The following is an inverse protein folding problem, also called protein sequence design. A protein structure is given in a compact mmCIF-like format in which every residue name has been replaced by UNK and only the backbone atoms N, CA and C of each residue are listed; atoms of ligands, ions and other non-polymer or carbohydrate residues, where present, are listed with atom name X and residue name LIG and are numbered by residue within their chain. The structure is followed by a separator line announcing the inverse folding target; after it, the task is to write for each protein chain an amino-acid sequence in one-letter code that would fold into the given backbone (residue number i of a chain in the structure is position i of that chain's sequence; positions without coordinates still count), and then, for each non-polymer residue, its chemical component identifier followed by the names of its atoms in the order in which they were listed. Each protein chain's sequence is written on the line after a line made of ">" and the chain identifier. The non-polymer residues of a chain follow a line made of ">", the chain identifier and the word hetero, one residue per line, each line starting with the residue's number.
data_IF_602898419345
#
_entry.id   IF_602898419345
#
_cell.length_a   1.000
_cell.length_b   1.000
_cell.length_c   1.000
_cell.angle_alpha   90.00
_cell.angle_beta   90.00
_cell.angle_gamma   90.00
#
_symmetry.space_group_name_H-M   'P 1'
#
loop_
_entity.id
_entity.type
_entity.pdbx_description
1 polymer ?
#
# COMPACT_ATOMS: atom_id res chain seq x y z
N UNK A 1 -17.70 5.60 -2.18
CA UNK A 1 -16.45 6.10 -1.63
C UNK A 1 -15.11 4.86 -2.01
N UNK A 2 -15.18 4.12 -2.61
CA UNK A 2 -14.26 3.65 -3.55
C UNK A 2 -14.65 4.25 -5.09
N UNK A 3 -15.78 4.55 -5.61
CA UNK A 3 -15.85 4.98 -7.16
C UNK A 3 -15.36 6.06 -6.37
N UNK A 4 -15.14 7.12 -5.68
CA UNK A 4 -14.59 8.58 -5.35
C UNK A 4 -13.08 8.19 -6.15
N UNK A 5 -12.44 7.27 -5.27
CA UNK A 5 -11.18 7.23 -5.78
C UNK A 5 -10.62 6.71 -6.90
N UNK A 6 -11.38 5.79 -7.43
CA UNK A 6 -10.99 5.32 -8.74
C UNK A 6 -11.67 6.57 -9.54
N UNK A 7 -12.30 7.29 -9.67
CA UNK A 7 -13.06 8.63 -10.34
C UNK A 7 -11.43 9.62 -10.34
N UNK A 8 -11.33 9.42 -9.17
CA UNK A 8 -9.44 10.39 -8.78
C UNK A 8 -8.90 9.92 -10.01
N UNK A 9 -8.94 8.32 -9.67
CA UNK A 9 -7.48 7.76 -10.47
C UNK A 9 -7.48 7.57 -12.12
N UNK A 10 -8.44 7.65 -12.84
CA UNK A 10 -8.94 8.22 -13.75
C UNK A 10 -7.97 8.71 -14.83
N UNK A 11 -7.48 10.04 -14.22
CA UNK A 11 -6.66 10.97 -15.26
C UNK A 11 -5.38 10.11 -15.85
N UNK A 12 -4.67 9.52 -14.21
CA UNK A 12 -3.48 8.90 -14.02
C UNK A 12 -3.57 7.81 -14.65
N UNK A 13 -4.71 7.02 -14.53
CA UNK A 13 -4.70 5.49 -15.30
C UNK A 13 -5.19 5.87 -17.16
N UNK A 14 -5.35 6.62 -17.25
CA UNK A 14 -5.29 7.43 -18.81
C UNK A 14 -4.17 7.48 -19.29
N UNK A 15 -3.15 8.69 -18.31
CA UNK A 15 -2.05 9.09 -18.10
C UNK A 15 -0.96 7.32 -19.02
N UNK A 16 -1.48 7.04 -18.09
CA UNK A 16 -0.31 5.57 -17.84
C UNK A 16 -0.41 4.82 -18.97
N UNK A 17 -1.82 4.64 -19.61
CA UNK A 17 -2.00 3.51 -20.87
C UNK A 17 -1.54 4.54 -22.42
N UNK A 18 -1.87 5.62 -21.60
CA UNK A 18 -1.24 6.62 -23.14
C UNK A 18 0.33 7.30 -23.18
N UNK A 19 0.73 6.72 -22.56
CA UNK A 19 2.47 6.89 -22.21
C UNK A 19 3.41 6.37 -23.07
N UNK A 20 4.13 6.76 -23.90
CA UNK A 20 4.99 6.21 -24.83
C UNK A 20 6.56 6.49 -24.32
N UNK A 21 7.01 6.02 -23.00
CA UNK A 21 8.28 6.27 -22.86
C UNK A 21 8.76 5.51 -21.51
N UNK A 22 9.52 5.34 -20.99
CA UNK A 22 10.05 5.22 -20.09
C UNK A 22 9.76 5.00 -18.57
N UNK A 23 9.33 4.47 -17.73
CA UNK A 23 8.57 4.87 -16.76
C UNK A 23 9.46 4.43 -15.32
N UNK A 24 9.46 5.30 -13.90
CA UNK A 24 10.34 4.60 -13.13
C UNK A 24 9.73 4.93 -12.23
N UNK A 25 8.98 3.30 -11.43
CA UNK A 25 7.89 2.79 -10.29
C UNK A 25 9.36 3.12 -9.28
N UNK A 26 8.60 3.72 -7.94
CA UNK A 26 9.55 4.07 -7.02
C UNK A 26 8.29 3.92 -5.50
N UNK A 27 8.97 3.02 -4.80
CA UNK A 27 7.92 2.48 -3.59
C UNK A 27 8.80 2.70 -2.47
N UNK A 28 7.99 2.57 -1.24
CA UNK A 28 8.74 2.18 0.56
C UNK A 28 9.19 0.75 0.58
N UNK A 29 9.49 0.62 1.27
CA UNK A 29 10.54 -0.08 2.15
C UNK A 29 9.58 -1.06 3.33
N UNK A 30 8.36 -0.75 3.41
CA UNK A 30 7.74 -1.38 4.35
C UNK A 30 6.87 -2.12 3.37
N UNK A 31 5.63 -2.66 4.56
CA UNK A 31 4.57 -3.92 3.90
C UNK A 31 3.43 -3.08 3.04
N UNK A 32 3.42 -1.85 3.00
CA UNK A 32 2.63 -1.11 2.70
C UNK A 32 2.94 -0.80 1.20
N UNK A 33 4.21 0.01 1.10
CA UNK A 33 4.87 0.33 -0.13
C UNK A 33 5.40 -1.20 -0.67
N UNK A 34 5.97 -1.83 -0.32
CA UNK A 34 6.50 -2.81 -1.49
C UNK A 34 5.11 -4.02 -1.61
N UNK A 35 4.02 -3.68 -1.25
CA UNK A 35 2.67 -4.35 -2.03
C UNK A 35 1.98 -3.27 -2.94
N UNK A 36 2.50 -2.05 -2.59
CA UNK A 36 2.11 -1.39 -3.49
C UNK A 36 2.61 -0.91 -4.88
N UNK A 37 3.96 -1.31 -4.54
CA UNK A 37 4.87 -1.33 -5.58
C UNK A 37 4.87 -2.57 -6.48
N UNK A 38 4.58 -3.94 -5.68
CA UNK A 38 3.96 -4.81 -6.54
C UNK A 38 2.97 -5.19 -7.24
N UNK A 39 1.52 -4.46 -6.93
CA UNK A 39 0.95 -3.65 -7.79
C UNK A 39 1.17 -3.07 -8.82
N UNK A 40 1.60 -1.96 -8.26
CA UNK A 40 2.53 -0.82 -9.56
C UNK A 40 3.18 -1.81 -10.56
N UNK A 41 3.69 -2.77 -9.80
CA UNK A 41 4.85 -3.16 -11.25
C UNK A 41 3.95 -4.17 -12.25
N UNK A 42 2.82 -5.23 -11.50
CA UNK A 42 2.28 -6.24 -12.28
C UNK A 42 1.55 -5.24 -13.11
N UNK A 43 0.86 -3.95 -12.59
CA UNK A 43 -0.07 -3.33 -13.53
C UNK A 43 0.63 -2.57 -14.60
N UNK A 44 1.87 -2.11 -14.70
CA UNK A 44 2.42 -2.08 -15.69
C UNK A 44 3.18 -2.64 -16.71
N UNK A 45 3.41 -4.08 -16.10
CA UNK A 45 3.86 -5.30 -16.70
C UNK A 45 2.55 -5.63 -17.89
N UNK A 46 1.43 -6.13 -17.52
CA UNK A 46 0.37 -6.37 -17.87
C UNK A 46 -0.13 -5.12 -19.14
N UNK A 47 0.01 -3.95 -19.07
CA UNK A 47 -0.04 -2.44 -19.77
C UNK A 47 1.55 -2.75 -21.18
N UNK A 48 2.17 -3.53 -20.70
CA UNK A 48 3.24 -3.85 -21.55
C UNK A 48 4.30 -2.37 -21.74
N UNK A 49 4.34 -1.60 -20.42
CA UNK A 49 5.05 -0.57 -20.59
C UNK A 49 6.92 -0.80 -20.15
N UNK A 50 7.52 0.23 -20.88
CA UNK A 50 9.12 -0.28 -20.38
C UNK A 50 9.55 0.61 -18.67
N UNK A 51 9.84 -0.02 -17.59
CA UNK A 51 10.25 0.65 -16.53
C UNK A 51 11.13 0.04 -15.87
N UNK A 52 11.65 1.00 -14.91
CA UNK A 52 12.18 0.52 -14.02
C UNK A 52 11.97 0.72 -12.56
N UNK A 53 11.87 0.00 -11.33
CA UNK A 53 11.79 0.05 -10.18
C UNK A 53 12.77 0.11 -9.21
N UNK A 54 12.54 1.19 -8.47
CA UNK A 54 13.33 1.20 -6.87
C UNK A 54 12.68 0.92 -5.49
N UNK A 55 12.77 0.26 -4.53
CA UNK A 55 12.48 1.03 -3.36
C UNK A 55 13.32 1.36 -2.38
N UNK A 56 12.81 2.49 -2.39
CA UNK A 56 13.27 3.51 -1.41
C UNK A 56 12.71 2.72 0.84
N UNK A 57 13.72 3.45 1.70
CA UNK A 57 13.18 3.35 3.06
C UNK A 57 12.90 4.50 3.01
N UNK A 58 13.17 5.56 2.49
CA UNK A 58 12.54 7.20 2.62
C UNK A 58 12.47 7.59 1.24
N UNK A 59 11.77 8.88 1.18
CA UNK A 59 12.29 9.55 0.41
C UNK A 59 12.85 10.63 0.98
N UNK A 60 13.83 11.29 0.39
CA UNK A 60 14.56 12.49 1.17
C UNK A 60 14.56 13.84 -0.36
N UNK A 61 14.75 15.32 0.02
CA UNK A 61 14.60 15.55 -1.36
C UNK A 61 15.60 15.52 -1.94
N UNK A 62 16.99 14.95 -1.16
CA UNK A 62 18.29 14.54 -2.68
C UNK A 62 17.81 13.22 -3.06
N UNK A 63 16.63 12.18 -2.70
CA UNK A 63 16.41 11.33 -3.78
C UNK A 63 15.56 11.75 -5.05
N UNK A 64 14.55 12.53 -4.51
CA UNK A 64 13.91 13.59 -5.66
C UNK A 64 14.87 13.92 -6.52
N UNK A 65 15.79 14.81 -6.14
CA UNK A 65 16.71 15.83 -7.22
C UNK A 65 17.44 14.51 -7.87
N UNK A 66 18.02 13.64 -7.43
CA UNK A 66 18.86 12.33 -8.07
C UNK A 66 17.28 12.03 -8.65
N UNK A 67 16.45 11.63 -9.03
CA UNK A 67 15.35 10.82 -9.75
C UNK A 67 14.73 11.63 -10.78
N UNK A 68 14.93 13.34 -10.76
CA UNK A 68 14.90 14.58 -11.80
C UNK A 68 15.55 14.01 -12.57
N UNK A 69 17.03 13.57 -12.49
CA UNK A 69 17.94 13.85 -12.97
C UNK A 69 18.29 12.64 -14.25
N UNK A 70 17.48 11.28 -13.47
CA UNK A 70 17.57 9.93 -14.39
C UNK A 70 16.68 10.20 -15.52
N UNK A 71 16.82 9.32 -16.83
CA UNK A 71 16.63 9.18 -17.99
C UNK A 71 15.03 9.24 -18.14
N UNK A 72 14.07 8.64 -17.38
CA UNK A 72 12.70 8.34 -17.50
C UNK A 72 12.07 9.71 -16.84
N UNK A 73 10.82 9.64 -18.19
CA UNK A 73 10.16 10.76 -18.37
C UNK A 73 8.91 10.95 -17.55
N UNK A 74 8.57 9.73 -17.03
CA UNK A 74 7.46 9.67 -15.83
C UNK A 74 7.68 9.03 -14.85
N UNK A 75 7.52 9.59 -13.68
CA UNK A 75 7.81 9.20 -12.43
C UNK A 75 6.27 9.02 -11.68
N UNK A 76 6.18 7.65 -11.37
CA UNK A 76 5.27 6.89 -10.53
C UNK A 76 5.86 6.46 -9.06
N UNK A 77 5.48 7.52 -8.39
CA UNK A 77 5.31 7.45 -7.11
C UNK A 77 4.40 6.42 -6.07
N UNK A 78 4.50 5.55 -5.43
CA UNK A 78 3.76 4.69 -4.67
C UNK A 78 3.95 4.49 -3.32
N UNK A 79 2.84 4.36 -2.10
CA UNK A 79 2.74 4.85 -1.10
C UNK A 79 4.54 5.88 -0.39
N UNK A 80 4.70 6.91 -1.52
CA UNK A 80 5.42 7.19 -1.11
C UNK A 80 5.37 8.97 -1.95
N UNK A 81 5.95 9.89 -1.56
CA UNK A 81 5.64 11.67 -2.25
C UNK A 81 4.39 12.19 -1.71
N UNK A 82 3.45 11.89 -1.47
CA UNK A 82 2.82 13.15 -0.73
C UNK A 82 3.26 14.12 0.23
N UNK A 83 4.64 13.46 1.52
CA UNK A 83 5.38 14.31 2.16
C UNK A 83 6.29 14.72 1.72
N UNK A 84 6.44 14.60 0.62
CA UNK A 84 7.78 15.45 -0.64
C UNK A 84 7.05 16.09 -1.28
N UNK A 85 5.54 16.37 -1.64
CA UNK A 85 5.07 16.63 -2.68
C UNK A 85 5.44 18.45 -3.55
N UNK A 86 5.98 19.11 -1.83
CA UNK A 86 7.23 20.43 -2.45
C UNK A 86 8.37 20.38 -3.54
N UNK A 87 9.14 19.16 -2.83
CA UNK A 87 10.29 19.02 -3.18
C UNK A 87 10.62 18.19 -5.30
N UNK A 88 8.72 17.40 -5.68
CA UNK A 88 8.51 16.88 -6.42
C UNK A 88 8.13 18.18 -7.22
N UNK A 89 7.71 18.88 -7.08
CA UNK A 89 7.00 20.09 -7.71
C UNK A 89 8.29 20.84 -8.04
N UNK A 90 8.91 20.99 -7.60
CA UNK A 90 10.20 22.15 -7.59
C UNK A 90 10.96 21.11 -8.58
N UNK A 91 11.47 19.70 -8.29
CA UNK A 91 12.78 19.35 -9.04
C UNK A 91 12.21 18.31 -10.25
N UNK A 92 11.11 17.61 -10.14
CA UNK A 92 10.81 17.00 -10.90
C UNK A 92 10.05 17.59 -12.04
N UNK A 93 8.86 18.01 -11.65
CA UNK A 93 7.93 18.74 -12.48
C UNK A 93 8.32 20.52 -12.67
N UNK A 94 9.33 21.18 -12.66
CA UNK A 94 9.36 22.62 -12.62
C UNK A 94 10.77 22.55 -13.00
N UNK A 95 11.64 22.16 -12.64
CA UNK A 95 13.29 22.14 -13.48
C UNK A 95 13.56 20.93 -14.26
N UNK A 96 13.04 19.71 -13.93
CA UNK A 96 13.41 18.85 -15.34
C UNK A 96 12.29 18.17 -16.12
N UNK A 97 11.06 19.01 -15.70
CA UNK A 97 9.75 19.04 -16.95
C UNK A 97 9.29 17.45 -16.99
N UNK A 98 9.27 16.72 -16.04
CA UNK A 98 9.30 15.76 -16.24
C UNK A 98 7.47 15.08 -15.71
N UNK A 99 6.86 14.49 -15.88
CA UNK A 99 5.38 13.74 -15.53
C UNK A 99 5.37 13.12 -14.24
N UNK A 100 4.38 13.24 -13.55
CA UNK A 100 4.58 12.52 -11.91
C UNK A 100 3.42 12.29 -11.78
N UNK A 101 3.19 11.04 -11.09
CA UNK A 101 2.26 10.33 -10.57
C UNK A 101 2.49 9.69 -9.07
N UNK A 102 1.33 10.17 -8.26
CA UNK A 102 1.62 10.08 -6.84
C UNK A 102 0.31 8.90 -6.48
N UNK A 103 0.52 7.80 -6.37
CA UNK A 103 -0.34 7.08 -5.45
C UNK A 103 -0.36 6.83 -4.06
N UNK A 104 -0.43 7.27 -3.09
CA UNK A 104 -0.38 7.63 -1.67
C UNK A 104 -1.65 7.86 -0.76
N UNK A 105 -1.63 7.66 0.68
CA UNK A 105 -2.38 7.41 1.67
C UNK A 105 -1.70 8.78 2.70
N UNK A 106 -1.00 9.04 2.70
CA UNK A 106 -0.08 9.76 3.18
C UNK A 106 -0.57 11.08 3.35
N UNK A 107 -0.13 12.23 4.23
CA UNK A 107 -0.78 13.87 4.25
C UNK A 107 0.09 14.80 2.73
N UNK A 108 -0.61 15.07 2.21
CA UNK A 108 0.22 15.73 0.96
C UNK A 108 0.39 17.66 1.39
N UNK A 109 1.96 17.77 1.48
CA UNK A 109 2.30 19.56 1.42
C UNK A 109 1.22 20.34 0.89
N UNK A 110 1.12 20.06 -0.35
CA UNK A 110 0.83 20.53 -1.86
C UNK A 110 -0.15 19.67 -2.66
N UNK A 111 -0.88 20.38 -3.20
CA UNK A 111 -2.07 20.31 -4.37
C UNK A 111 -0.93 20.55 -5.50
N UNK A 112 0.27 19.97 -6.43
CA UNK A 112 0.98 20.12 -7.26
C UNK A 112 0.26 20.01 -8.65
N UNK A 113 1.14 20.75 -9.54
CA UNK A 113 0.91 20.18 -10.95
C UNK A 113 1.40 19.17 -11.56
N UNK A 114 1.14 17.98 -11.19
CA UNK A 114 1.12 16.28 -10.92
C UNK A 114 -0.26 15.45 -11.09
N UNK A 115 -0.46 14.24 -11.06
CA UNK A 115 -1.28 13.37 -10.92
C UNK A 115 -1.66 12.56 -9.26
N UNK A 116 -2.19 13.15 -8.57
CA UNK A 116 -2.18 12.64 -7.30
C UNK A 116 -3.34 12.00 -6.32
N UNK A 117 -3.03 10.71 -7.00
CA UNK A 117 -4.22 9.91 -6.21
C UNK A 117 -4.21 9.91 -4.68
N UNK A 118 -4.25 10.81 -3.73
CA UNK A 118 -4.41 10.54 -2.55
C UNK A 118 -5.56 11.04 -1.87
N UNK A 119 -6.34 10.14 -0.46
CA UNK A 119 -7.96 9.76 0.43
C UNK A 119 -7.37 11.13 0.93
N UNK A 120 -6.99 12.15 1.49
CA UNK A 120 -6.50 12.93 1.71
C UNK A 120 -7.75 14.15 1.04
N UNK A 121 -7.15 14.18 -0.53
CA UNK A 121 -8.22 14.99 -1.32
C UNK A 121 -9.48 14.90 -1.30
N UNK A 122 -10.31 13.92 -0.92
CA UNK A 122 -11.99 13.64 -0.70
C UNK A 122 -12.00 13.72 1.16
N UNK A 123 -11.02 13.75 2.01
CA UNK A 123 -11.60 14.43 3.34
C UNK A 123 -11.92 13.18 3.93
N UNK A 124 -10.93 11.86 3.55
CA UNK A 124 -10.87 10.37 3.65
C UNK A 124 -9.45 10.43 4.69
N UNK A 125 -9.64 9.72 5.77
CA UNK A 125 -8.15 9.54 6.74
C UNK A 125 -7.66 8.11 6.02
N UNK A 126 -6.42 8.73 5.45
CA UNK A 126 -5.19 7.75 4.90
C UNK A 126 -4.56 6.96 5.79
N UNK A 127 -4.32 7.11 7.77
CA UNK A 127 -3.79 6.33 8.44
C UNK A 127 -5.16 5.62 8.64
N UNK A 128 -6.48 4.81 8.71
CA UNK A 128 -7.52 4.60 8.86
C UNK A 128 -7.63 3.78 8.00
N UNK A 129 -8.43 4.72 6.74
CA UNK A 129 -9.39 4.43 6.07
C UNK A 129 -8.81 3.45 4.33
N UNK A 130 -7.81 4.14 3.97
CA UNK A 130 -6.69 3.20 3.10
C UNK A 130 -6.07 2.97 3.08
N UNK A 131 -5.06 2.11 2.85
CA UNK A 131 -3.52 2.38 2.46
C UNK A 131 -2.96 2.76 1.14
N UNK A 132 -1.73 2.92 1.23
CA UNK A 132 -1.43 3.25 -0.52
C UNK A 132 -1.06 1.47 -1.32
N UNK A 133 -0.86 0.74 -0.93
CA UNK A 133 -1.14 -0.49 -1.68
C UNK A 133 -2.75 -0.12 -2.06
N UNK A 134 -3.68 -0.15 -1.47
CA UNK A 134 -5.31 0.60 -1.46
C UNK A 134 -5.80 1.41 -2.43
N UNK A 135 -4.75 2.53 -2.79
CA UNK A 135 -5.11 3.15 -3.56
C UNK A 135 -4.17 3.45 -5.23
N UNK A 136 -3.34 2.40 -5.04
CA UNK A 136 -2.44 1.73 -5.98
C UNK A 136 -3.25 0.88 -6.40
N UNK A 137 -3.77 -0.18 -5.75
CA UNK A 137 -4.77 -1.25 -6.33
C UNK A 137 -6.38 -0.59 -6.79
N UNK A 138 -6.82 0.55 -6.47
CA UNK A 138 -7.91 1.71 -7.89
C UNK A 138 -7.09 1.84 -8.44
N UNK A 139 -5.88 2.27 -8.58
CA UNK A 139 -5.54 2.81 -9.58
C UNK A 139 -5.27 1.73 -10.57
N UNK A 140 -4.60 0.52 -10.64
CA UNK A 140 -4.62 -0.17 -11.18
C UNK A 140 -6.07 -0.92 -11.76
N UNK A 141 -7.05 -0.63 -10.87
CA UNK A 141 -8.24 -1.31 -11.67
C UNK A 141 -8.71 -0.21 -12.51
N UNK A 142 -8.69 1.19 -12.44
CA UNK A 142 -8.98 1.96 -13.21
C UNK A 142 -8.39 2.02 -14.26
N UNK A 143 -7.15 1.65 -14.43
CA UNK A 143 -6.07 1.14 -15.71
C UNK A 143 -7.04 0.07 -16.36
N UNK A 144 -7.68 -1.13 -15.69
CA UNK A 144 -7.78 -2.10 -16.20
C UNK A 144 -8.73 -2.60 -15.42
N UNK A 145 -9.79 -3.57 -15.27
CA UNK A 145 -11.18 -4.00 -14.86
C UNK A 145 -10.17 -5.37 -14.17
N UNK A 146 -9.77 -5.90 -15.32
CA UNK A 146 -9.12 -7.30 -14.63
C UNK A 146 -7.92 -7.26 -13.80
N UNK A 147 -7.33 -6.08 -13.35
CA UNK A 147 -6.44 -5.67 -12.54
C UNK A 147 -7.22 -5.36 -10.99
N UNK A 148 -8.54 -5.85 -10.72
CA UNK A 148 -9.26 -6.53 -9.69
C UNK A 148 -8.49 -7.56 -8.79
N UNK A 149 -7.90 -8.36 -9.98
CA UNK A 149 -7.26 -9.66 -8.59
C UNK A 149 -6.02 -9.34 -8.04
N UNK A 150 -5.61 -8.08 -8.13
CA UNK A 150 -4.72 -7.32 -7.54
C UNK A 150 -4.98 -6.79 -5.67
N UNK A 151 -6.64 -6.24 -6.07
CA UNK A 151 -6.70 -6.12 -4.36
C UNK A 151 -6.31 -7.25 -3.12
N UNK A 152 -5.46 -8.57 -3.58
CA UNK A 152 -5.21 -9.64 -2.33
C UNK A 152 -4.09 -8.62 -2.02
N UNK A 153 -3.08 -8.16 -2.99
CA UNK A 153 -2.35 -7.13 -2.17
C UNK A 153 -2.50 -6.39 -1.12
N UNK A 154 -3.35 -4.94 -1.72
CA UNK A 154 -3.72 -4.52 -1.33
C UNK A 154 -3.83 -4.68 0.12
N UNK A 155 -5.30 -5.82 0.68
CA UNK A 155 -4.96 -6.09 2.03
C UNK A 155 -3.75 -6.53 2.56
N UNK A 156 -2.93 -7.22 2.23
CA UNK A 156 -1.58 -7.35 2.77
C UNK A 156 -1.18 -5.87 2.95
N UNK A 157 -0.73 -5.37 2.54
CA UNK A 157 -0.19 -3.54 1.80
C UNK A 157 -1.52 -3.11 3.51
N UNK A 158 -2.45 -2.99 3.78
CA UNK A 158 -2.85 -2.28 4.88
C UNK A 158 -3.13 -2.95 6.27
N UNK A 159 -2.91 -4.57 6.22
CA UNK A 159 -2.69 -5.80 7.36
C UNK A 159 -0.99 -4.69 8.14
N UNK A 160 -0.27 -5.13 6.96
CA UNK A 160 1.52 -4.56 6.92
C UNK A 160 1.32 -3.26 8.10
N UNK A 161 0.33 -2.17 7.24
CA UNK A 161 0.40 -0.74 8.00
C UNK A 161 -0.70 -0.57 8.76
N UNK A 162 -1.28 -1.89 9.67
CA UNK A 162 -1.82 -1.92 11.08
C UNK A 162 -3.21 -1.61 10.35
N UNK A 163 -4.00 -1.33 9.29
CA UNK A 163 -5.41 -0.45 9.33
C UNK A 163 -6.35 -1.58 9.65
N UNK A 164 -6.16 -2.15 10.61
CA UNK A 164 -7.23 -3.07 11.70
C UNK A 164 -7.71 -2.47 12.60
N UNK A 165 -8.61 -2.32 13.15
CA UNK A 165 -9.12 -2.33 14.60
C UNK A 165 -9.94 -3.75 15.05
N UNK A 166 -9.81 -4.02 15.94
CA UNK A 166 -10.22 -4.74 16.66
C UNK A 166 -9.94 -6.30 15.60
N UNK A 167 -9.88 -6.60 14.92
CA UNK A 167 -9.21 -7.65 13.41
C UNK A 167 -10.12 -6.93 12.55
N UNK A 168 -10.50 -5.75 12.39
CA UNK A 168 -11.36 -5.72 11.27
C UNK A 168 -10.89 -4.76 10.78
N UNK A 169 -11.42 -4.95 8.91
CA UNK A 169 -11.01 -3.53 8.58
C UNK A 169 -11.45 -2.32 8.72
N UNK A 170 -11.68 -0.96 8.20
CA UNK A 170 -12.86 -0.03 8.52
C UNK A 170 -12.61 0.72 7.25
N UNK A 171 -13.44 1.74 6.75
CA UNK A 171 -13.46 2.51 5.30
C UNK A 171 -13.35 1.40 4.70
N UNK A 172 -12.36 2.87 3.46
CA UNK A 172 -12.12 1.76 2.04
C UNK A 172 -11.45 0.03 2.30
N UNK A 173 -11.13 0.38 3.02
CA UNK A 173 -10.24 -1.16 3.11
C UNK A 173 -10.87 -2.25 3.55
N UNK A 174 -12.29 -1.81 4.00
CA UNK A 174 -13.40 -2.61 4.21
C UNK A 174 -14.27 -3.12 3.21
N UNK A 175 -14.57 -1.71 2.16
CA UNK A 175 -15.14 -2.32 0.49
C UNK A 175 -14.03 -2.96 -0.21
N UNK A 176 -12.52 -3.01 -0.03
CA UNK A 176 -11.97 -3.65 -0.73
C UNK A 176 -12.12 -5.34 -0.17
N UNK A 177 -12.23 -5.29 0.79
CA UNK A 177 -12.06 -6.76 1.64
C UNK A 177 -13.76 -7.47 0.96
N UNK A 178 -14.38 -6.85 0.83
CA UNK A 178 -16.27 -7.52 0.13
C UNK A 178 -15.66 -7.24 -1.08
N UNK A 179 -14.95 -6.21 -2.08
CA UNK A 179 -14.63 -6.69 -3.44
C UNK A 179 -14.08 -7.91 -3.79
N UNK A 180 -12.67 -7.82 -2.76
CA UNK A 180 -12.38 -9.60 -2.73
C UNK A 180 -12.64 -10.99 -2.32
N UNK A 181 -13.84 -10.81 -1.63
CA UNK A 181 -14.30 -11.64 -1.80
C UNK A 181 -15.45 -11.96 -2.86
N UNK A 182 -16.27 -11.24 -3.05
CA UNK A 182 -17.37 -11.57 -3.90
C UNK A 182 -16.44 -11.86 -5.80
N UNK A 183 -15.24 -11.54 -5.65
CA UNK A 183 -14.36 -12.10 -7.08
C UNK A 183 -13.54 -13.44 -6.26
N UNK A 184 -13.96 -13.92 -5.15
CA UNK A 184 -13.41 -15.29 -4.94
C UNK A 184 -11.93 -15.38 -4.83
N UNK A 185 -11.20 -13.97 -4.86
CA UNK A 185 -9.71 -13.89 -4.60
C UNK A 185 -9.29 -14.47 -3.05
N UNK A 186 -9.86 -13.67 -1.96
CA UNK A 186 -9.78 -14.18 -0.94
C UNK A 186 -11.12 -15.24 0.48
N UNK A 187 -10.36 -15.83 1.45
CA UNK A 187 -11.45 -16.11 2.18
C UNK A 187 -11.48 -15.61 3.51
N UNK A 188 -12.54 -14.64 4.07
CA UNK A 188 -12.11 -14.76 5.29
C UNK A 188 -13.15 -15.77 6.63
N UNK A 189 -11.70 -15.71 7.52
CA UNK A 189 -12.37 -16.80 8.49
C UNK A 189 -11.94 -15.72 9.71
N UNK A 190 -12.58 -16.56 10.67
CA UNK A 190 -12.43 -15.92 12.29
C UNK A 190 -11.02 -16.99 13.06
N UNK A 191 -10.42 -16.16 13.12
CA UNK A 191 -9.36 -16.94 14.13
C UNK A 191 -8.79 -15.95 15.24
N UNK A 192 -7.83 -16.43 15.92
CA UNK A 192 -6.81 -15.88 16.88
C UNK A 192 -5.72 -14.93 15.85
N UNK A 193 -5.75 -13.75 16.06
CA UNK A 193 -4.60 -12.55 15.55
C UNK A 193 -3.73 -12.48 16.11
N UNK A 194 -2.64 -13.70 15.62
CA UNK A 194 -1.62 -14.01 16.53
C UNK A 194 -0.37 -13.69 15.14
N UNK A 195 0.56 -13.27 15.04
CA UNK A 195 2.08 -13.18 14.40
C UNK A 195 2.16 -14.75 14.51
N UNK A 196 2.79 -15.02 13.27
CA UNK A 196 3.08 -16.70 13.07
C UNK A 196 1.96 -17.42 12.83
N UNK A 197 1.17 -17.24 13.34
CA UNK A 197 -0.09 -18.44 13.44
C UNK A 197 0.03 -19.69 12.60
N UNK A 198 0.47 -19.44 10.54
CA UNK A 198 1.09 -20.25 10.09
C UNK A 198 2.22 -20.74 9.73
N UNK A 199 3.00 -20.46 10.88
CA UNK A 199 4.32 -20.20 10.71
C UNK A 199 5.24 -20.41 11.95
N UNK A 200 4.63 -20.53 13.03
CA UNK A 200 5.16 -20.45 14.35
C UNK A 200 4.48 -21.81 15.16
N UNK A 201 4.89 -22.38 15.98
CA UNK A 201 4.18 -23.18 16.91
C UNK A 201 2.99 -22.19 17.76
N UNK A 202 2.07 -22.55 18.74
CA UNK A 202 1.30 -21.83 19.06
C UNK A 202 1.88 -21.09 20.68
N UNK A 203 2.94 -21.73 21.07
CA UNK A 203 3.07 -20.96 22.12
C UNK A 203 4.54 -19.79 21.42
N UNK A 204 4.98 -19.82 20.65
CA UNK A 204 5.31 -19.02 19.93
C UNK A 204 4.86 -17.63 19.39
N UNK A 205 3.55 -17.99 19.23
CA UNK A 205 2.72 -16.91 18.86
C UNK A 205 2.24 -15.79 19.87
N UNK A 206 1.57 -16.76 20.63
CA UNK A 206 1.13 -16.52 21.76
C UNK A 206 2.54 -15.70 22.45
N UNK A 207 3.45 -16.04 22.62
CA UNK A 207 4.23 -14.94 23.50
C UNK A 207 5.31 -13.94 22.52
N UNK A 208 4.87 -14.38 21.03
CA UNK A 208 5.38 -12.60 20.57
C UNK A 208 3.64 -11.60 20.13
N UNK A 209 2.82 -12.28 20.86
CA UNK A 209 1.58 -11.31 20.78
C UNK A 209 2.11 -10.24 21.60
N UNK A 210 2.03 -8.69 21.01
CA UNK A 210 2.03 -7.67 22.10
C UNK A 210 0.76 -6.75 22.13
N UNK A 211 0.34 -7.25 21.12
CA UNK A 211 -1.28 -6.52 21.29
C UNK A 211 -2.88 -7.32 20.82
N UNK A 212 -3.42 -7.64 22.02
CA UNK A 212 -3.29 -7.13 23.21
C UNK A 212 -1.78 -7.70 23.87
N UNK A 213 -1.08 -6.78 24.60
CA UNK A 213 -0.71 -7.65 26.20
C UNK A 213 -1.40 -8.42 26.98
N UNK A 214 -0.43 -9.90 26.59
CA UNK A 214 -1.10 -10.78 26.91
C UNK A 214 -0.62 -10.85 28.74
N UNK A 215 -1.14 -10.58 30.00
CA UNK A 215 -0.40 -11.30 31.20
C UNK A 215 0.20 -12.11 31.32
N UNK A 216 1.53 -12.64 31.85
CA UNK A 216 2.21 -13.73 32.10
C UNK A 216 2.67 -14.62 30.66
N UNK A 217 2.14 -14.11 29.56
CA UNK A 217 2.65 -14.64 28.04
C UNK A 217 3.05 -14.54 27.38
N UNK A 218 2.83 -12.73 27.02
CA UNK A 218 3.83 -12.13 26.12
C UNK A 218 5.41 -11.76 27.11
N UNK A 219 6.10 -11.63 25.84
CA UNK A 219 7.67 -12.00 25.92
C UNK A 219 8.04 -13.14 27.27
N UNK A 220 7.13 -14.11 27.19
CA UNK A 220 7.62 -15.80 28.13
C UNK A 220 7.07 -16.53 27.98
N UNK A 221 8.10 -17.16 27.43
CA UNK A 221 7.95 -18.64 26.89
C UNK A 221 7.35 -19.87 27.98
N UNK A 222 7.57 -19.95 29.02
CA UNK A 222 7.59 -20.80 30.02
C UNK A 222 5.80 -20.60 30.26
N UNK A 223 5.89 -18.99 30.44
CA UNK A 223 3.94 -18.86 30.62
C UNK A 223 3.11 -19.15 29.32
N UNK A 224 3.76 -18.71 28.30
CA UNK A 224 2.76 -19.52 26.91
C UNK A 224 3.11 -20.64 26.85
N UNK A 225 3.84 -21.32 26.94
CA UNK A 225 3.70 -22.61 27.30
C UNK A 225 2.65 -23.41 28.34
N UNK A 226 3.06 -22.80 30.08
CA UNK A 226 2.04 -23.46 30.60
C UNK A 226 0.26 -22.80 30.59
N UNK A 227 0.33 -21.82 29.69
CA UNK A 227 -1.26 -21.41 29.61
C UNK A 227 -1.42 -22.54 28.41
N UNK A 228 -1.10 -22.99 27.50
CA UNK A 228 -1.44 -23.84 26.44
C UNK A 228 -1.35 -25.09 26.75
N UNK A 229 -0.55 -25.56 28.26
CA UNK A 229 -0.54 -27.06 28.52
C UNK A 229 -1.93 -26.64 29.42
N UNK A 230 -2.07 -25.44 30.44
CA UNK A 230 -3.06 -25.66 31.22
C UNK A 230 -4.50 -25.50 30.69
N UNK A 231 -4.39 -24.98 29.18
CA UNK A 231 -5.57 -25.10 28.32
C UNK A 231 -6.27 -26.34 28.09
N UNK A 232 -5.66 -27.35 27.68
CA UNK A 232 -5.65 -28.71 27.45
C UNK A 232 -5.63 -28.88 25.91
N UNK A 233 -4.93 -27.75 25.05
CA UNK A 233 -4.18 -27.54 24.00
C UNK A 233 -3.25 -28.80 23.44
N UNK A 234 -2.93 -29.48 22.65
CA UNK A 234 -1.65 -30.06 22.58
C UNK A 234 -1.35 -29.69 20.90
#
# INVERSE_FOLDING_TARGET
>A
MVEEILEAAEPAAEKLKDFDGKIRLVGQYDADGISATAIGYEMLERLGKDFEYEILKQLYEEDVERIAEEDEDLILFVDIGSGQSEAVQKHIVEKAAKEVIISDHHEPQIEGEFLHINPHFNGIDGGESISAAGTTSLLAEAVDEENIDLVKYALIGATGDVQKQDGEFLGLNKDLLERAEENSLIEKRQGLDLYGRSTKPLHKSLMYTSDPYLDGITNNESGAVQFIQSSGVE
#
